data_IF_955811363741
#
_entry.id   IF_955811363741
#
_cell.length_a   1.000
_cell.length_b   1.000
_cell.length_c   1.000
_cell.angle_alpha   90.00
_cell.angle_beta   90.00
_cell.angle_gamma   90.00
#
_symmetry.space_group_name_H-M   'P 1'
#
loop_
_entity.id
_entity.type
_entity.pdbx_description
1 polymer ?
#
# COMPACT_ATOMS: atom_id res chain seq x y z
N UNK A 1 8.45 6.97 15.30
CA UNK A 1 7.47 6.31 15.73
C UNK A 1 6.93 6.17 17.21
N UNK A 2 7.26 5.47 17.99
CA UNK A 2 6.83 5.75 19.47
C UNK A 2 6.87 6.80 20.18
N UNK A 3 8.08 7.67 20.54
CA UNK A 3 7.78 8.95 20.87
C UNK A 3 6.78 9.60 20.85
N UNK A 4 6.39 10.08 19.55
CA UNK A 4 5.55 10.80 18.77
C UNK A 4 4.17 10.18 18.77
N UNK A 5 3.94 9.12 19.33
CA UNK A 5 3.10 7.96 19.93
C UNK A 5 2.79 8.42 20.96
N UNK A 6 3.76 8.36 22.07
CA UNK A 6 3.47 8.39 23.66
C UNK A 6 2.62 10.18 23.89
N UNK A 7 3.15 11.18 23.03
CA UNK A 7 2.51 12.65 22.93
C UNK A 7 0.66 12.20 21.95
N UNK A 8 0.86 11.55 20.79
CA UNK A 8 -0.35 11.69 20.55
C UNK A 8 -1.65 10.64 20.76
N UNK A 9 -1.26 9.88 21.60
CA UNK A 9 -2.21 8.55 21.95
C UNK A 9 -2.34 8.99 23.23
N UNK A 10 -1.88 10.14 24.43
CA UNK A 10 -2.62 10.56 25.50
C UNK A 10 -3.24 11.96 24.63
N UNK A 11 -3.43 12.55 23.41
CA UNK A 11 -4.32 13.21 23.17
C UNK A 11 -5.92 12.46 22.82
N UNK A 12 -6.65 13.03 23.79
CA UNK A 12 -8.10 12.26 23.94
C UNK A 12 -8.97 12.15 22.91
N UNK A 13 -9.61 11.67 22.28
CA UNK A 13 -10.48 11.35 21.48
C UNK A 13 -11.64 12.43 20.99
N UNK A 14 -11.37 13.81 21.54
CA UNK A 14 -12.20 14.78 21.25
C UNK A 14 -11.16 15.29 19.61
N UNK A 15 -10.14 15.17 19.30
CA UNK A 15 -9.04 15.74 18.44
C UNK A 15 -9.84 15.11 17.00
N UNK A 16 -10.37 15.48 16.36
CA UNK A 16 -10.25 15.16 15.05
C UNK A 16 -9.36 15.01 13.46
N UNK A 17 -8.44 14.43 14.36
CA UNK A 17 -7.08 14.21 13.11
C UNK A 17 -6.97 12.51 13.46
N UNK A 18 -6.67 12.40 12.82
CA UNK A 18 -5.80 10.79 12.38
C UNK A 18 -4.60 10.12 13.08
N UNK A 19 -4.19 10.09 14.09
CA UNK A 19 -3.10 9.68 14.70
C UNK A 19 -1.71 9.17 13.34
N UNK A 20 -2.33 8.33 13.17
CA UNK A 20 -1.01 7.59 11.97
C UNK A 20 -0.65 8.92 10.75
N UNK A 21 -1.76 9.73 10.46
CA UNK A 21 -1.45 10.99 9.44
C UNK A 21 -0.08 12.34 10.44
N UNK A 22 -1.14 12.54 11.40
CA UNK A 22 -0.46 13.43 12.33
C UNK A 22 0.98 13.06 13.00
N UNK A 23 1.25 11.53 13.41
CA UNK A 23 2.70 11.27 13.75
C UNK A 23 3.88 11.29 12.27
N UNK A 24 3.02 10.77 11.34
CA UNK A 24 4.13 11.23 9.93
C UNK A 24 4.12 12.30 9.60
N UNK A 25 3.45 13.24 9.66
CA UNK A 25 3.72 14.84 9.75
C UNK A 25 4.56 15.55 10.45
N UNK A 26 4.47 14.87 11.63
CA UNK A 26 5.90 15.30 13.09
C UNK A 26 7.13 14.61 12.78
N UNK A 27 7.20 13.43 11.73
CA UNK A 27 8.54 12.68 11.94
C UNK A 27 9.36 13.39 11.45
N UNK A 28 9.69 13.92 10.96
CA UNK A 28 10.61 14.53 10.44
C UNK A 28 11.33 15.97 11.49
N UNK A 29 10.60 15.93 12.41
CA UNK A 29 10.87 17.03 13.44
C UNK A 29 11.42 16.65 14.77
N UNK A 30 11.07 14.63 14.42
CA UNK A 30 11.77 14.10 16.01
C UNK A 30 12.91 14.17 15.82
N UNK A 31 13.15 14.25 17.24
CA UNK A 31 14.89 14.43 17.69
C UNK A 31 15.27 12.33 17.60
N UNK A 32 14.00 12.03 18.13
CA UNK A 32 14.83 10.54 18.57
C UNK A 32 13.15 9.22 17.89
N UNK A 33 13.39 8.20 17.28
CA UNK A 33 12.98 7.81 16.12
C UNK A 33 12.65 5.91 15.98
N UNK A 34 11.70 5.77 17.25
CA UNK A 34 11.40 4.48 17.54
C UNK A 34 10.84 3.68 16.21
N UNK A 35 11.83 2.84 16.11
CA UNK A 35 10.78 1.80 14.38
C UNK A 35 10.79 0.85 14.58
N UNK A 36 10.38 -0.41 14.12
CA UNK A 36 10.25 -1.69 14.25
C UNK A 36 11.65 -2.11 13.05
N UNK A 37 12.51 -3.15 12.82
CA UNK A 37 13.31 -3.32 11.99
C UNK A 37 13.35 -3.50 10.66
N UNK A 38 11.68 -4.22 10.38
CA UNK A 38 11.69 -3.92 8.91
C UNK A 38 11.81 -2.41 8.19
N UNK A 39 11.36 -1.65 8.75
CA UNK A 39 11.10 -0.38 8.61
C UNK A 39 12.83 0.36 8.23
N UNK A 40 13.78 0.10 8.40
CA UNK A 40 14.70 0.57 8.48
C UNK A 40 15.20 -0.75 7.43
N UNK A 41 15.24 -1.79 7.42
CA UNK A 41 16.05 -3.32 6.57
C UNK A 41 15.55 -2.65 5.02
N UNK A 42 14.08 -3.17 5.21
CA UNK A 42 13.29 -2.97 3.86
C UNK A 42 13.27 -1.49 3.32
N UNK A 43 14.17 -1.43 1.99
CA UNK A 43 14.42 -0.07 1.14
C UNK A 43 13.30 0.09 1.02
N UNK A 44 11.95 -0.79 0.50
CA UNK A 44 10.20 -0.55 -0.25
C UNK A 44 9.57 0.02 1.28
N UNK A 45 9.64 -0.64 1.83
CA UNK A 45 9.32 0.43 3.49
C UNK A 45 9.23 2.15 3.44
N UNK A 46 11.02 2.08 3.50
CA UNK A 46 11.84 3.28 4.12
C UNK A 46 11.11 4.45 2.95
N UNK A 47 11.11 4.09 1.82
CA UNK A 47 10.69 4.92 0.58
C UNK A 47 9.11 5.40 0.59
N UNK A 48 8.21 4.63 1.07
CA UNK A 48 7.07 4.38 1.60
C UNK A 48 6.78 5.28 2.54
N UNK A 49 7.64 5.58 3.40
CA UNK A 49 7.70 6.12 4.76
C UNK A 49 8.69 7.41 5.22
N UNK A 50 9.19 7.55 3.60
CA UNK A 50 10.02 8.63 3.76
C UNK A 50 11.39 8.96 5.04
N UNK A 51 11.72 7.34 5.20
CA UNK A 51 12.57 7.28 6.29
C UNK A 51 14.08 7.78 5.98
N UNK A 52 14.56 8.68 5.74
CA UNK A 52 16.05 8.77 5.49
C UNK A 52 16.86 8.64 6.51
N UNK A 53 17.98 7.97 6.21
CA UNK A 53 18.94 7.29 7.66
C UNK A 53 20.21 8.24 7.30
N UNK A 54 20.69 9.05 6.25
CA UNK A 54 21.82 10.05 5.66
C UNK A 54 21.96 10.76 7.13
N UNK A 55 22.68 11.13 7.71
CA UNK A 55 22.94 11.94 8.62
C UNK A 55 22.90 11.51 9.88
N UNK A 56 21.93 10.23 9.95
CA UNK A 56 21.08 10.22 11.35
C UNK A 56 22.22 9.10 11.80
N UNK A 57 21.95 9.03 13.36
CA UNK A 57 22.78 7.76 13.72
C UNK A 57 21.33 6.71 14.52
N UNK A 58 21.88 5.51 13.76
CA UNK A 58 20.68 4.43 13.81
C UNK A 58 21.54 3.23 14.73
N UNK A 59 20.55 2.93 15.94
CA UNK A 59 21.06 1.95 17.21
C UNK A 59 19.96 0.87 16.61
N UNK A 60 20.82 -0.17 16.61
CA UNK A 60 19.71 -1.70 16.55
C UNK A 60 19.92 -2.10 18.21
N UNK A 61 19.02 -1.86 18.77
CA UNK A 61 18.75 -2.68 20.53
C UNK A 61 18.52 -4.12 19.95
N UNK A 62 19.19 -5.04 21.35
CA UNK A 62 18.76 -6.38 21.32
C UNK A 62 18.67 -7.13 19.35
N UNK A 63 20.45 -6.41 18.80
CA UNK A 63 20.12 -7.34 17.27
C UNK A 63 20.95 -8.54 17.19
N UNK A 64 20.49 -9.10 18.07
CA UNK A 64 20.37 -11.11 17.90
C UNK A 64 19.70 -11.78 17.05
N UNK A 65 18.42 -10.95 16.45
CA UNK A 65 17.63 -11.49 15.52
C UNK A 65 17.19 -10.59 14.44
N UNK A 66 18.43 -9.67 14.02
CA UNK A 66 18.88 -8.93 13.30
C UNK A 66 18.52 -9.66 11.52
N UNK A 67 19.49 -10.47 11.92
CA UNK A 67 19.79 -11.82 10.30
C UNK A 67 18.42 -12.04 9.59
N UNK A 68 17.66 -12.64 11.09
CA UNK A 68 16.62 -13.35 10.24
C UNK A 68 15.50 -12.77 9.95
N UNK A 69 15.25 -11.88 10.72
CA UNK A 69 14.76 -10.22 9.82
C UNK A 69 15.10 -9.95 8.47
N UNK A 70 16.52 -9.62 8.60
CA UNK A 70 16.82 -9.13 6.90
C UNK A 70 16.85 -10.41 6.09
N UNK A 71 16.85 -12.12 6.00
CA UNK A 71 16.56 -13.22 5.52
C UNK A 71 14.93 -13.21 4.76
N UNK A 72 14.20 -12.81 6.12
CA UNK A 72 12.62 -12.83 5.97
C UNK A 72 12.12 -11.41 5.07
N UNK A 73 12.88 -10.32 5.20
CA UNK A 73 12.43 -9.22 4.28
C UNK A 73 13.19 -9.22 2.97
N UNK A 74 14.08 -9.94 2.75
CA UNK A 74 14.50 -10.72 1.11
C UNK A 74 13.93 -11.42 0.47
N UNK A 75 12.74 -12.57 0.73
CA UNK A 75 12.56 -13.56 0.69
C UNK A 75 11.14 -13.62 0.93
N UNK A 76 10.61 -14.13 -0.39
CA UNK A 76 9.12 -14.34 -0.39
C UNK A 76 8.84 -16.01 -0.46
N UNK A 77 7.49 -16.52 0.20
CA UNK A 77 7.70 -18.18 0.12
C UNK A 77 6.04 -18.25 -0.93
N UNK A 78 5.98 -18.88 -1.56
CA UNK A 78 4.44 -19.46 -1.74
C UNK A 78 4.28 -20.38 -1.74
N UNK A 79 2.83 -20.60 -0.78
CA UNK A 79 2.09 -21.76 -0.89
C UNK A 79 1.02 -21.66 -2.17
N UNK A 80 0.38 -23.37 -2.41
CA UNK A 80 -0.56 -23.80 -2.97
C UNK A 80 -1.99 -22.63 -3.21
N UNK A 81 -2.54 -22.56 -2.20
CA UNK A 81 -3.70 -22.17 -1.92
C UNK A 81 -3.25 -20.51 -2.13
N UNK A 82 -1.98 -19.99 -2.00
CA UNK A 82 -1.70 -18.92 -2.28
C UNK A 82 -1.91 -18.48 -4.22
N UNK A 83 -1.17 -19.62 -4.48
CA UNK A 83 -1.25 -19.72 -6.34
C UNK A 83 -2.49 -19.81 -6.40
N UNK A 84 -3.53 -20.81 -6.24
CA UNK A 84 -4.67 -20.98 -6.48
C UNK A 84 -5.77 -19.60 -6.50
N UNK A 85 -5.66 -19.02 -5.34
CA UNK A 85 -5.83 -17.74 -5.01
C UNK A 85 -5.41 -16.75 -6.56
N UNK A 86 -4.27 -16.35 -6.62
CA UNK A 86 -3.82 -15.74 -7.75
C UNK A 86 -4.54 -16.12 -9.26
N UNK A 87 -4.95 -17.78 -8.93
CA UNK A 87 -5.34 -18.19 -10.55
C UNK A 87 -6.67 -17.56 -10.35
N UNK A 88 -7.33 -17.73 -9.75
CA UNK A 88 -8.81 -17.01 -9.44
C UNK A 88 -9.15 -15.99 -9.53
N UNK A 89 -8.35 -15.42 -9.05
CA UNK A 89 -7.95 -13.56 -9.21
C UNK A 89 -8.24 -13.51 -10.76
N UNK A 90 -7.12 -14.01 -11.59
CA UNK A 90 -6.65 -13.53 -12.72
C UNK A 90 -7.74 -14.03 -13.74
N UNK A 91 -7.94 -15.26 -13.69
CA UNK A 91 -9.13 -15.31 -13.92
C UNK A 91 -10.48 -14.15 -14.26
N UNK A 92 -10.99 -14.14 -13.07
CA UNK A 92 -12.25 -13.41 -12.90
C UNK A 92 -12.05 -12.18 -13.38
N UNK A 93 -10.46 -11.56 -13.04
CA UNK A 93 -10.13 -9.94 -13.49
C UNK A 93 -10.26 -10.25 -15.71
N UNK A 94 -9.82 -11.12 -15.68
CA UNK A 94 -9.77 -11.44 -17.41
C UNK A 94 -11.71 -11.60 -17.65
N UNK A 95 -12.25 -11.96 -17.09
CA UNK A 95 -13.54 -12.23 -17.47
C UNK A 95 -14.34 -10.92 -17.49
N UNK A 96 -14.19 -10.06 -16.33
CA UNK A 96 -14.22 -8.72 -16.26
C UNK A 96 -13.98 -7.90 -17.83
N UNK A 97 -12.72 -7.97 -18.00
CA UNK A 97 -12.18 -7.21 -19.11
C UNK A 97 -12.97 -7.93 -20.58
N UNK A 98 -12.97 -8.66 -20.66
CA UNK A 98 -13.61 -9.53 -21.96
C UNK A 98 -15.80 -8.64 -21.92
N UNK A 99 -16.31 -8.83 -20.75
CA UNK A 99 -17.22 -8.47 -20.77
C UNK A 99 -17.50 -7.01 -21.02
N UNK A 100 -16.48 -6.13 -20.48
CA UNK A 100 -16.06 -4.47 -20.76
C UNK A 100 -16.34 -4.29 -21.84
N UNK A 101 -15.21 -5.12 -23.09
CA UNK A 101 -14.98 -5.07 -24.52
C UNK A 101 -16.54 -5.50 -25.32
N UNK A 102 -17.46 -6.30 -24.62
CA UNK A 102 -18.78 -7.03 -25.19
C UNK A 102 -19.97 -5.66 -24.79
N UNK A 103 -19.38 -5.31 -23.61
CA UNK A 103 -20.81 -3.63 -23.47
C UNK A 103 -20.41 -2.81 -24.17
N UNK A 104 -18.97 -1.97 -24.80
CA UNK A 104 -18.50 -1.30 -25.35
C UNK A 104 -18.92 -1.49 -26.93
N UNK A 105 -19.00 -2.48 -28.05
CA UNK A 105 -18.95 -3.42 -28.76
C UNK A 105 -20.43 -3.65 -29.26
N UNK A 106 -21.79 -3.79 -27.89
CA UNK A 106 -23.07 -3.64 -27.77
C UNK A 106 -23.36 -2.31 -27.19
N UNK A 107 -22.76 -1.76 -27.08
CA UNK A 107 -23.19 0.57 -27.11
C UNK A 107 -22.85 0.37 -28.25
N UNK A 108 -21.87 0.59 -29.29
CA UNK A 108 -21.40 0.97 -30.18
C UNK A 108 -22.19 0.35 -31.40
N UNK A 109 -22.49 -0.50 -31.92
CA UNK A 109 -24.08 -0.66 -32.39
C UNK A 109 -25.36 -0.35 -32.20
N UNK A 110 -25.49 -0.26 -30.91
CA UNK A 110 -26.78 0.51 -30.85
C UNK A 110 -26.83 2.06 -31.17
N UNK A 111 -25.58 2.88 -30.63
CA UNK A 111 -25.16 3.97 -31.14
C UNK A 111 -25.57 3.92 -32.66
N UNK A 112 -25.07 3.80 -33.75
CA UNK A 112 -25.09 3.38 -34.92
C UNK A 112 -26.26 2.93 -35.20
N UNK A 113 -26.88 2.14 -34.91
CA UNK A 113 -28.43 2.26 -35.17
C UNK A 113 -29.46 3.63 -34.88
N UNK A 114 -28.97 4.15 -33.66
CA UNK A 114 -29.90 5.62 -33.13
C UNK A 114 -29.17 6.60 -34.65
N UNK A 115 -28.30 6.61 -34.76
CA UNK A 115 -27.84 7.67 -36.27
C UNK A 115 -28.55 7.34 -37.04
N UNK A 116 -28.62 6.36 -37.38
CA UNK A 116 -29.33 6.12 -38.97
C UNK A 116 -30.72 5.91 -39.00
N UNK A 117 -31.67 5.54 -37.77
CA UNK A 117 -32.68 6.07 -37.42
C UNK A 117 -33.12 7.41 -37.47
N UNK A 118 -32.53 8.37 -36.86
CA UNK A 118 -32.20 9.68 -36.67
C UNK A 118 -32.13 10.46 -38.12
N UNK A 119 -31.64 9.76 -38.82
CA UNK A 119 -31.04 10.66 -40.17
C UNK A 119 -32.06 9.92 -41.75
N UNK A 120 -33.53 9.48 -41.08
CA UNK A 120 -34.40 9.01 -42.08
C UNK A 120 -35.49 10.06 -41.33
N UNK A 121 -35.27 10.78 -40.77
CA UNK A 121 -36.65 12.19 -40.81
C UNK A 121 -35.98 13.29 -41.42
#
# INVERSE_FOLDING_TARGET
>A
MLASIFSCAAFPSYFRYCPYFRTRAVFEQAELVLLPYNYVIDPRLRRRHNIELKGNIVIFDEAHNLESVCEESASVSFSTTQLSGCIRETKKALEMLVNDEEEIRTRMVCYSDTILTKKKH
#
